data_IF_971297384605
#
_entry.id   IF_971297384605
#
_cell.length_a   1.000
_cell.length_b   1.000
_cell.length_c   1.000
_cell.angle_alpha   90.00
_cell.angle_beta   90.00
_cell.angle_gamma   90.00
#
_symmetry.space_group_name_H-M   'P 1'
#
loop_
_entity.id
_entity.type
_entity.pdbx_description
1 polymer ?
#
# COMPACT_ATOMS: atom_id res chain seq x y z
N UNK A 1 12.81 8.18 -8.21
CA UNK A 1 12.78 6.72 -7.05
C UNK A 1 12.21 5.41 -7.82
N UNK A 2 13.25 4.59 -7.72
CA UNK A 2 11.94 3.32 -8.25
C UNK A 2 11.72 2.45 -7.05
N UNK A 3 9.99 2.15 -7.21
CA UNK A 3 9.25 1.71 -6.39
C UNK A 3 8.97 0.32 -6.52
N UNK A 4 9.99 -0.92 -5.86
CA UNK A 4 9.89 -2.08 -6.09
C UNK A 4 8.46 -2.81 -4.89
N UNK A 5 7.26 -3.51 -5.44
CA UNK A 5 6.47 -4.81 -4.67
C UNK A 5 7.30 -5.60 -4.41
N UNK A 6 8.25 -6.04 -3.24
CA UNK A 6 8.36 -7.38 -2.72
C UNK A 6 6.69 -8.68 -2.94
N UNK A 7 7.21 -9.92 -3.62
CA UNK A 7 5.76 -10.73 -4.07
C UNK A 7 5.23 -10.99 -2.70
N UNK A 8 5.24 -10.80 -1.64
CA UNK A 8 4.65 -11.04 -0.71
C UNK A 8 3.51 -9.31 -0.57
N UNK A 9 3.53 -8.69 -1.06
CA UNK A 9 3.07 -7.11 -0.84
C UNK A 9 2.16 -7.13 -2.06
N UNK A 10 2.71 -7.58 -3.36
CA UNK A 10 1.69 -8.08 -4.83
C UNK A 10 0.24 -9.27 -4.29
N UNK A 11 0.92 -9.85 -3.39
CA UNK A 11 -0.07 -11.00 -2.90
C UNK A 11 -0.81 -10.92 -1.91
N UNK A 12 -0.76 -9.95 -1.03
CA UNK A 12 -1.58 -8.78 -0.41
C UNK A 12 -2.74 -8.28 -0.89
N UNK A 13 -1.85 -7.78 -2.12
CA UNK A 13 -2.79 -6.66 -2.97
C UNK A 13 -4.26 -7.55 -3.61
N UNK A 14 -3.72 -9.01 -3.59
CA UNK A 14 -4.40 -9.77 -5.06
C UNK A 14 -5.76 -9.88 -3.57
N UNK A 15 -4.90 -10.67 -2.46
CA UNK A 15 -6.16 -11.27 -1.52
C UNK A 15 -7.10 -10.46 -1.13
N UNK A 16 -6.59 -9.04 -0.88
CA UNK A 16 -7.86 -7.94 -0.30
C UNK A 16 -8.86 -7.57 -1.44
N UNK A 17 -8.08 -7.58 -2.85
CA UNK A 17 -8.94 -7.46 -3.91
C UNK A 17 -10.26 -8.52 -3.64
N UNK A 18 -9.61 -9.52 -3.74
CA UNK A 18 -10.37 -11.31 -4.18
C UNK A 18 -11.38 -11.20 -3.05
N UNK A 19 -11.15 -10.70 -1.75
CA UNK A 19 -11.94 -10.53 -0.45
C UNK A 19 -13.20 -9.30 -0.75
N UNK A 20 -12.62 -7.83 -1.04
CA UNK A 20 -14.05 -7.02 -1.05
C UNK A 20 -14.70 -7.46 -2.64
N UNK A 21 -13.91 -8.13 -3.70
CA UNK A 21 -15.03 -8.30 -4.45
C UNK A 21 -15.77 -9.38 -4.60
N UNK A 22 -16.03 -9.91 -3.17
CA UNK A 22 -16.73 -10.65 -2.77
C UNK A 22 -17.98 -9.97 -3.02
N UNK A 23 -18.24 -8.97 -2.40
CA UNK A 23 -18.98 -7.91 -1.99
C UNK A 23 -19.51 -6.95 -3.26
N UNK A 24 -18.27 -6.66 -4.32
CA UNK A 24 -18.60 -5.25 -5.36
C UNK A 24 -17.25 -5.53 -6.19
N UNK A 25 -17.20 -5.59 -7.09
CA UNK A 25 -16.45 -5.72 -7.99
C UNK A 25 -16.01 -4.19 -8.28
N UNK A 26 -17.19 -3.10 -8.29
CA UNK A 26 -16.22 -1.68 -8.09
C UNK A 26 -16.04 -1.43 -6.97
N UNK A 27 -16.07 -1.56 -5.96
CA UNK A 27 -15.05 -0.94 -5.10
C UNK A 27 -14.03 -1.87 -4.71
N UNK A 28 -13.74 -2.96 -4.96
CA UNK A 28 -12.25 -3.86 -5.19
C UNK A 28 -11.48 -3.23 -5.81
N UNK A 29 -11.92 -2.91 -7.38
CA UNK A 29 -10.91 -1.44 -8.29
C UNK A 29 -10.54 -0.43 -7.45
N UNK A 30 -11.67 0.61 -6.94
CA UNK A 30 -11.14 1.65 -6.35
C UNK A 30 -10.65 1.56 -5.47
N UNK A 31 -10.43 0.58 -4.70
CA UNK A 31 -9.53 0.15 -3.41
C UNK A 31 -8.25 0.06 -3.81
N UNK A 32 -8.09 -0.78 -5.07
CA UNK A 32 -7.04 -1.08 -5.52
C UNK A 32 -5.84 0.02 -6.05
N UNK A 33 -6.96 0.77 -6.87
CA UNK A 33 -6.53 2.22 -7.22
C UNK A 33 -5.88 3.38 -6.28
N UNK A 34 -6.71 3.66 -4.96
CA UNK A 34 -6.02 4.32 -4.04
C UNK A 34 -5.02 3.36 -2.79
N UNK A 35 -4.48 2.53 -3.12
CA UNK A 35 -3.20 1.62 -3.20
C UNK A 35 -2.31 2.18 -4.04
N UNK A 36 -2.11 2.26 -5.15
CA UNK A 36 -1.48 2.63 -6.22
C UNK A 36 -1.20 4.32 -5.95
N UNK A 37 -2.04 4.95 -5.78
CA UNK A 37 -2.42 6.63 -5.97
C UNK A 37 -1.72 6.65 -4.62
N UNK A 38 -1.17 5.70 -3.32
CA UNK A 38 -0.85 6.59 -2.46
C UNK A 38 0.79 5.35 -2.71
N UNK A 39 0.94 4.70 -2.91
CA UNK A 39 2.64 4.30 -3.66
C UNK A 39 2.59 5.37 -4.54
N UNK A 40 2.20 5.75 -5.48
CA UNK A 40 3.03 7.07 -6.72
C UNK A 40 3.09 8.15 -5.84
N UNK A 41 2.43 8.76 -4.51
CA UNK A 41 2.82 9.86 -3.48
C UNK A 41 4.32 9.63 -3.31
N UNK A 42 5.19 8.52 -2.92
CA UNK A 42 5.78 8.08 -2.78
C UNK A 42 6.81 7.98 -3.25
N UNK A 43 6.70 8.48 -4.22
CA UNK A 43 8.28 8.98 -5.17
C UNK A 43 8.00 10.21 -4.92
N UNK A 44 6.94 11.54 -4.82
CA UNK A 44 7.64 12.69 -4.73
C UNK A 44 7.63 12.76 -3.21
N UNK A 45 7.10 12.00 -2.30
CA UNK A 45 7.38 12.32 -0.74
C UNK A 45 7.71 11.22 -0.09
N UNK A 46 8.97 10.57 -0.21
CA UNK A 46 10.00 8.95 0.34
C UNK A 46 8.95 8.97 2.09
N UNK A 47 9.27 10.39 2.40
CA UNK A 47 9.20 10.36 3.99
C UNK A 47 7.86 10.84 4.38
N UNK A 48 6.79 10.69 3.33
CA UNK A 48 5.21 11.00 4.28
C UNK A 48 4.92 10.08 5.24
N UNK A 49 5.31 8.77 5.24
CA UNK A 49 5.28 7.99 6.80
C UNK A 49 5.59 8.20 7.83
N UNK A 50 5.26 8.08 8.87
CA UNK A 50 5.57 8.38 10.21
C UNK A 50 7.05 6.94 10.32
N UNK A 51 7.98 7.05 10.93
CA UNK A 51 8.75 6.17 11.76
C UNK A 51 8.03 5.78 12.42
N UNK A 52 7.83 4.41 12.49
CA UNK A 52 7.35 3.15 13.19
C UNK A 52 7.74 2.29 14.12
N UNK A 53 8.30 3.14 15.63
CA UNK A 53 9.49 2.40 16.49
C UNK A 53 9.38 1.48 16.63
N UNK A 54 7.71 0.74 16.63
CA UNK A 54 7.28 -0.99 17.26
C UNK A 54 7.79 -1.83 15.95
N UNK A 55 8.10 -1.71 14.80
CA UNK A 55 8.83 -2.57 14.36
C UNK A 55 9.90 -2.59 14.02
N UNK A 56 10.89 -1.77 14.81
CA UNK A 56 12.36 -2.11 15.46
C UNK A 56 13.21 -1.76 14.48
N UNK A 57 12.61 -1.10 13.16
CA UNK A 57 13.71 -0.25 12.39
C UNK A 57 13.53 0.52 12.40
N UNK A 58 14.36 1.50 12.36
CA UNK A 58 14.46 3.00 11.53
C UNK A 58 14.19 3.66 10.26
N UNK A 59 13.59 2.62 8.86
CA UNK A 59 13.57 2.38 8.01
C UNK A 59 12.46 2.46 7.61
N UNK A 60 11.57 1.82 8.76
CA UNK A 60 9.93 1.47 8.24
C UNK A 60 9.33 2.82 8.17
N UNK A 61 8.26 3.12 7.08
CA UNK A 61 7.48 4.10 7.74
C UNK A 61 6.18 3.44 7.40
N UNK A 62 5.59 4.10 7.86
CA UNK A 62 4.11 3.95 7.68
C UNK A 62 2.89 4.99 7.77
N UNK A 63 2.26 5.14 6.42
CA UNK A 63 1.20 6.24 5.51
C UNK A 63 -0.02 5.74 6.68
N UNK A 64 -0.70 6.60 7.72
CA UNK A 64 -1.50 6.48 8.28
C UNK A 64 -3.05 7.10 7.99
N UNK A 65 -2.10 7.97 6.65
CA UNK A 65 -3.25 8.92 6.30
C UNK A 65 -4.23 8.88 5.29
#
# INVERSE_FOLDING_TARGET
MIIELTEPAQNDLENIKNYIKKDSLYYANVFVEKIFLSIEKLEIFPHIGRIVPEYGLENKRMNLS
#
